data_IF_312000208648
#
_entry.id   IF_312000208648
#
_cell.length_a   1.000
_cell.length_b   1.000
_cell.length_c   1.000
_cell.angle_alpha   90.00
_cell.angle_beta   90.00
_cell.angle_gamma   90.00
#
_symmetry.space_group_name_H-M   'P 1'
#
loop_
_entity.id
_entity.type
_entity.pdbx_description
1 polymer ?
#
# COMPACT_ATOMS: atom_id res chain seq x y z
N UNK A 1 25.76 -17.52 -14.52
CA UNK A 1 26.00 -18.33 -15.70
C UNK A 1 25.10 -19.40 -15.88
N UNK A 2 23.97 -19.47 -16.65
CA UNK A 2 23.13 -20.74 -17.01
C UNK A 2 24.43 -21.65 -17.34
N UNK A 3 23.86 -23.02 -16.79
CA UNK A 3 25.02 -24.37 -17.32
C UNK A 3 23.97 -24.86 -18.10
N UNK A 4 22.57 -24.50 -17.89
CA UNK A 4 21.79 -25.65 -18.61
C UNK A 4 21.22 -24.82 -19.48
N UNK A 5 20.08 -25.12 -20.65
CA UNK A 5 19.81 -24.52 -22.10
C UNK A 5 18.22 -24.53 -21.59
N UNK A 6 17.76 -24.86 -19.95
CA UNK A 6 16.43 -25.64 -19.47
C UNK A 6 16.62 -24.80 -18.20
N UNK A 7 15.91 -24.13 -17.43
CA UNK A 7 15.17 -23.23 -16.93
C UNK A 7 14.98 -24.74 -15.73
N UNK A 8 16.02 -24.54 -14.39
CA UNK A 8 15.88 -26.10 -13.23
C UNK A 8 14.51 -26.29 -12.69
N UNK A 9 13.86 -24.78 -12.28
CA UNK A 9 12.51 -24.76 -12.13
C UNK A 9 11.44 -25.40 -12.86
N UNK A 10 11.60 -25.31 -13.83
CA UNK A 10 10.65 -25.88 -14.91
C UNK A 10 10.51 -27.44 -14.64
N UNK A 11 11.70 -27.91 -14.87
CA UNK A 11 11.77 -29.44 -13.97
C UNK A 11 11.29 -29.36 -12.45
N UNK A 12 11.60 -28.87 -11.45
CA UNK A 12 10.97 -28.78 -10.22
C UNK A 12 9.52 -29.10 -10.13
N UNK A 13 9.10 -28.04 -11.19
CA UNK A 13 7.44 -27.66 -11.07
C UNK A 13 6.25 -28.41 -12.13
N UNK A 14 7.60 -29.49 -12.57
CA UNK A 14 6.74 -30.24 -14.12
C UNK A 14 5.73 -29.85 -15.43
N UNK A 15 6.63 -28.89 -15.57
CA UNK A 15 5.93 -27.99 -16.63
C UNK A 15 6.86 -28.53 -17.88
N UNK A 16 7.90 -29.37 -17.92
CA UNK A 16 8.74 -29.79 -19.06
C UNK A 16 8.08 -31.26 -19.65
N UNK A 17 8.79 -31.57 -20.83
CA UNK A 17 8.11 -32.23 -21.26
C UNK A 17 8.99 -33.58 -21.19
N UNK A 18 7.95 -35.12 -21.42
CA UNK A 18 9.57 -35.51 -21.15
C UNK A 18 10.75 -36.16 -21.73
N UNK A 19 11.23 -35.45 -22.55
CA UNK A 19 12.02 -35.36 -23.47
C UNK A 19 12.90 -34.59 -22.71
N UNK A 20 13.02 -33.00 -22.66
CA UNK A 20 13.58 -32.10 -21.48
C UNK A 20 13.47 -32.89 -20.22
N UNK A 21 12.53 -33.17 -19.73
CA UNK A 21 12.95 -34.09 -18.48
C UNK A 21 14.61 -34.74 -18.71
N UNK A 22 14.21 -35.96 -19.43
CA UNK A 22 15.28 -36.77 -19.64
C UNK A 22 16.81 -35.91 -19.32
N UNK A 23 16.88 -34.98 -20.52
CA UNK A 23 17.87 -34.11 -21.11
C UNK A 23 18.53 -33.26 -19.73
N UNK A 24 17.46 -32.60 -19.11
CA UNK A 24 17.90 -32.29 -17.57
C UNK A 24 18.55 -32.94 -16.61
N UNK A 25 18.10 -33.89 -16.69
CA UNK A 25 18.38 -35.73 -15.82
C UNK A 25 19.58 -35.99 -15.54
N UNK A 26 19.66 -36.03 -16.95
CA UNK A 26 21.44 -36.43 -17.87
C UNK A 26 22.32 -34.91 -17.87
N UNK A 27 21.98 -34.27 -17.47
CA UNK A 27 22.70 -32.87 -17.34
C UNK A 27 23.47 -32.53 -16.08
N UNK A 28 22.08 -32.88 -15.26
CA UNK A 28 21.93 -33.09 -13.63
C UNK A 28 23.06 -33.97 -13.12
N UNK A 29 23.61 -35.34 -13.62
CA UNK A 29 24.32 -36.42 -13.30
C UNK A 29 25.52 -35.80 -13.67
N UNK A 30 26.02 -34.92 -14.56
CA UNK A 30 27.41 -34.47 -15.45
C UNK A 30 27.69 -33.51 -14.50
N UNK A 31 26.91 -32.04 -14.27
CA UNK A 31 27.25 -31.14 -13.78
C UNK A 31 26.91 -30.61 -12.12
N UNK A 32 28.00 -30.55 -11.56
CA UNK A 32 27.84 -31.23 -9.74
C UNK A 32 27.17 -29.66 -9.27
N UNK A 33 27.52 -28.27 -10.34
CA UNK A 33 26.95 -26.84 -9.88
C UNK A 33 24.81 -27.28 -10.20
N UNK A 34 24.65 -27.90 -11.35
CA UNK A 34 23.24 -27.97 -11.39
C UNK A 34 22.87 -28.94 -10.49
N UNK A 35 23.60 -30.31 -10.45
CA UNK A 35 22.74 -30.89 -9.24
C UNK A 35 22.79 -30.43 -7.41
N UNK A 36 23.55 -29.82 -7.49
CA UNK A 36 23.37 -28.55 -5.70
C UNK A 36 22.73 -27.54 -6.16
N UNK A 37 22.24 -27.17 -7.02
CA UNK A 37 20.79 -25.87 -7.47
C UNK A 37 19.81 -26.82 -7.38
N UNK A 38 19.68 -27.93 -8.01
CA UNK A 38 18.29 -28.94 -8.08
C UNK A 38 17.97 -29.23 -6.35
N UNK A 39 19.19 -29.28 -5.70
CA UNK A 39 18.78 -29.89 -4.10
C UNK A 39 18.75 -28.85 -3.84
N UNK A 40 18.86 -27.50 -3.94
CA UNK A 40 18.59 -26.79 -3.26
C UNK A 40 17.18 -26.36 -3.80
N UNK A 41 16.46 -26.58 -4.95
CA UNK A 41 14.55 -26.10 -5.61
C UNK A 41 14.26 -26.93 -4.73
N UNK A 42 14.55 -28.22 -4.56
CA UNK A 42 13.70 -29.50 -3.92
C UNK A 42 13.81 -29.13 -2.56
N UNK A 43 14.42 -28.94 -1.63
CA UNK A 43 14.27 -28.11 -0.22
C UNK A 43 13.26 -27.14 -0.31
N UNK A 44 13.31 -26.44 -0.69
CA UNK A 44 12.38 -25.16 -1.37
C UNK A 44 10.93 -25.73 -1.71
N UNK A 45 11.23 -26.21 -2.43
CA UNK A 45 9.42 -27.08 -2.73
C UNK A 45 8.86 -27.79 -1.27
N UNK A 46 9.47 -28.94 -1.10
CA UNK A 46 9.26 -29.62 0.48
C UNK A 46 9.12 -28.55 1.04
N UNK A 47 9.43 -27.24 1.87
CA UNK A 47 9.34 -26.31 2.09
C UNK A 47 7.51 -25.23 2.05
N UNK A 48 7.44 -25.45 0.95
CA UNK A 48 6.58 -24.84 0.00
C UNK A 48 5.62 -25.85 0.50
N UNK A 49 5.35 -26.98 -0.12
CA UNK A 49 4.46 -27.49 0.46
C UNK A 49 3.99 -28.69 1.38
N UNK A 50 5.18 -28.05 2.38
CA UNK A 50 4.82 -28.08 4.34
C UNK A 50 3.99 -27.36 4.53
N UNK A 51 3.65 -25.62 3.91
CA UNK A 51 2.33 -25.06 4.57
C UNK A 51 1.29 -25.67 4.00
N UNK A 52 0.36 -25.45 5.54
CA UNK A 52 -0.95 -25.93 5.23
C UNK A 52 -1.91 -24.89 3.82
N UNK A 53 -2.46 -25.79 3.14
CA UNK A 53 -3.48 -25.29 2.17
C UNK A 53 -4.30 -24.92 3.03
N UNK A 54 -4.40 -23.04 2.65
CA UNK A 54 -5.54 -22.73 3.08
C UNK A 54 -6.07 -21.57 1.85
N UNK A 55 -7.77 -21.98 1.91
CA UNK A 55 -8.51 -21.47 0.95
C UNK A 55 -8.34 -20.02 0.90
N UNK A 56 -8.18 -19.63 -0.75
CA UNK A 56 -7.75 -18.54 -0.49
C UNK A 56 -8.92 -17.44 -0.22
N UNK A 57 -8.59 -16.73 0.53
CA UNK A 57 -9.60 -16.07 1.05
C UNK A 57 -10.94 -14.72 -0.05
N UNK A 58 -12.24 -15.27 0.41
CA UNK A 58 -13.03 -14.92 -0.55
C UNK A 58 -12.99 -13.52 -0.61
N UNK A 59 -12.69 -12.55 0.71
CA UNK A 59 -12.68 -11.38 0.70
C UNK A 59 -11.47 -10.77 1.41
N UNK A 60 -10.75 -10.22 0.54
CA UNK A 60 -9.40 -9.32 0.72
C UNK A 60 -10.35 -7.92 0.91
N UNK A 61 -10.47 -7.86 1.99
CA UNK A 61 -11.11 -6.65 2.57
C UNK A 61 -9.63 -5.80 2.76
N UNK A 62 -9.43 -4.88 1.70
CA UNK A 62 -7.92 -3.87 1.88
C UNK A 62 -8.15 -3.34 3.47
N UNK A 63 -7.03 -3.74 4.07
CA UNK A 63 -6.78 -3.07 5.22
C UNK A 63 -6.67 -1.51 5.75
N UNK A 64 -7.30 -1.19 4.62
CA UNK A 64 -7.74 0.72 4.71
C UNK A 64 -8.80 1.00 4.55
N UNK A 65 -9.93 0.06 4.33
CA UNK A 65 -11.46 0.46 4.79
C UNK A 65 -11.41 0.31 6.40
N UNK A 66 -11.05 1.16 7.47
CA UNK A 66 -12.20 1.57 7.86
C UNK A 66 -13.73 1.26 7.50
N UNK A 67 -14.18 0.24 7.86
CA UNK A 67 -15.51 0.02 7.50
C UNK A 67 -16.28 1.62 8.82
N UNK A 68 -16.66 2.31 8.10
CA UNK A 68 -17.35 3.60 8.89
C UNK A 68 -18.66 2.98 8.92
N UNK A 69 -19.00 2.45 9.86
CA UNK A 69 -20.30 1.41 10.81
C UNK A 69 -21.40 2.78 9.93
N UNK A 70 -21.68 2.93 8.54
CA UNK A 70 -23.15 4.35 8.72
C UNK A 70 -23.92 3.94 9.69
N UNK A 71 -24.31 4.25 10.55
CA UNK A 71 -25.67 4.24 11.44
C UNK A 71 -26.82 4.04 10.56
N UNK A 72 -27.09 2.83 10.70
CA UNK A 72 -27.51 2.74 9.25
C UNK A 72 -29.07 3.26 8.68
N UNK A 73 -29.76 4.08 10.17
CA UNK A 73 -30.81 4.76 9.64
C UNK A 73 -30.86 6.07 9.48
N UNK A 74 -29.58 6.51 10.06
CA UNK A 74 -29.56 8.07 9.72
C UNK A 74 -28.79 8.26 8.27
N UNK A 75 -27.65 7.17 7.71
CA UNK A 75 -27.24 7.64 6.12
C UNK A 75 -28.06 6.81 5.54
N UNK A 76 -29.40 6.58 5.87
CA UNK A 76 -30.05 5.56 5.33
C UNK A 76 -31.55 6.98 4.76
N UNK A 77 -32.12 7.92 5.32
CA UNK A 77 -32.66 8.51 5.09
C UNK A 77 -32.08 9.76 4.26
N UNK A 78 -30.70 10.29 4.93
CA UNK A 78 -30.35 11.12 4.11
C UNK A 78 -29.57 10.78 3.07
N UNK A 79 -29.11 9.87 2.65
CA UNK A 79 -29.02 8.99 1.15
C UNK A 79 -30.34 9.28 0.49
N UNK A 80 -31.47 8.66 0.97
CA UNK A 80 -32.80 8.54 0.08
C UNK A 80 -33.01 10.23 -0.46
N UNK A 81 -32.91 11.26 0.69
CA UNK A 81 -32.96 12.66 0.42
C UNK A 81 -32.58 12.73 -0.72
N UNK A 82 -31.05 12.69 -0.91
CA UNK A 82 -29.99 13.31 -1.25
C UNK A 82 -29.84 12.56 -2.62
N UNK A 83 -30.08 11.58 -2.86
CA UNK A 83 -30.00 10.23 -3.83
C UNK A 83 -30.94 10.83 -4.95
N UNK A 84 -32.22 11.37 -4.89
CA UNK A 84 -33.41 11.63 -5.82
C UNK A 84 -32.70 12.75 -6.85
N UNK A 85 -31.39 12.48 -7.44
CA UNK A 85 -31.20 13.03 -8.57
C UNK A 85 -31.60 13.51 -9.55
N UNK A 86 -32.36 12.36 -9.98
CA UNK A 86 -33.64 13.15 -11.09
C UNK A 86 -34.57 13.94 -10.82
N UNK A 87 -34.90 14.23 -9.41
CA UNK A 87 -35.72 14.72 -8.89
C UNK A 87 -35.37 16.52 -8.48
N UNK A 88 -34.07 16.20 -7.73
CA UNK A 88 -33.40 17.46 -7.93
C UNK A 88 -32.88 18.40 -9.02
N UNK A 89 -32.78 17.27 -10.61
CA UNK A 89 -32.43 17.61 -11.41
C UNK A 89 -33.92 18.35 -12.27
N UNK A 90 -35.17 18.10 -12.26
CA UNK A 90 -36.37 18.71 -12.45
C UNK A 90 -36.39 19.64 -11.50
N UNK A 91 -36.19 19.80 -10.36
CA UNK A 91 -36.61 20.91 -9.13
C UNK A 91 -35.68 22.10 -9.58
N UNK A 92 -34.36 22.05 -9.91
CA UNK A 92 -33.27 22.93 -10.29
C UNK A 92 -34.04 23.23 -11.77
N UNK A 93 -34.27 22.48 -12.69
CA UNK A 93 -34.89 23.01 -13.68
C UNK A 93 -36.00 23.87 -13.69
N UNK A 94 -37.19 23.26 -13.28
CA UNK A 94 -38.38 24.29 -12.51
C UNK A 94 -37.73 25.62 -12.16
N UNK A 95 -36.79 25.58 -10.68
CA UNK A 95 -36.66 27.38 -10.59
C UNK A 95 -35.40 27.85 -11.41
N UNK A 96 -35.11 27.22 -12.41
CA UNK A 96 -34.51 28.14 -13.52
C UNK A 96 -35.81 28.57 -14.46
N UNK A 97 -36.57 27.71 -14.91
CA UNK A 97 -37.35 28.08 -16.06
C UNK A 97 -37.85 29.40 -15.45
N UNK A 98 -38.44 29.38 -13.64
CA UNK A 98 -39.24 30.17 -13.16
C UNK A 98 -38.29 31.64 -12.84
N UNK A 99 -37.30 31.46 -12.80
CA UNK A 99 -36.30 32.85 -12.60
C UNK A 99 -36.43 32.87 -14.21
N UNK A 100 -36.03 32.11 -15.37
CA UNK A 100 -36.17 33.16 -16.31
C UNK A 100 -37.35 33.93 -16.62
N UNK A 101 -38.92 33.50 -16.06
CA UNK A 101 -39.95 33.36 -16.24
C UNK A 101 -40.22 35.56 -15.72
N UNK A 102 -39.36 35.43 -14.58
CA UNK A 102 -39.87 36.23 -13.58
C UNK A 102 -38.51 37.18 -14.54
N UNK A 103 -37.68 36.87 -14.32
CA UNK A 103 -36.55 37.99 -14.75
C UNK A 103 -37.13 38.65 -16.32
N UNK A 104 -37.37 37.80 -17.18
CA UNK A 104 -38.22 38.01 -18.55
C UNK A 104 -39.41 39.16 -17.99
N UNK A 105 -40.56 38.91 -17.26
CA UNK A 105 -41.56 39.57 -16.82
C UNK A 105 -41.03 41.15 -16.10
N UNK A 106 -39.78 41.12 -15.44
CA UNK A 106 -39.52 42.42 -14.70
C UNK A 106 -38.62 42.76 -15.38
N UNK A 107 -37.91 42.65 -16.38
CA UNK A 107 -36.96 43.06 -17.81
C UNK A 107 -37.67 43.47 -18.55
N UNK A 108 -39.05 43.18 -18.73
CA UNK A 108 -39.51 43.35 -20.35
C UNK A 108 -39.43 45.12 -20.67
N UNK A 109 -38.84 45.33 -21.73
CA UNK A 109 -38.48 46.65 -22.43
C UNK A 109 -39.93 46.87 -23.04
N UNK A 110 -40.32 48.16 -22.44
CA UNK A 110 -41.25 48.48 -23.38
C UNK A 110 -40.40 48.68 -24.57
N UNK A 111 -41.03 48.33 -25.51
CA UNK A 111 -40.77 47.79 -27.28
C UNK A 111 -39.50 48.58 -27.72
N UNK A 112 -38.38 48.29 -28.11
CA UNK A 112 -37.85 49.38 -29.37
C UNK A 112 -38.40 49.22 -30.67
N UNK A 113 -38.75 50.45 -30.95
CA UNK A 113 -38.61 50.69 -32.59
C UNK A 113 -36.85 50.02 -33.56
N UNK A 114 -37.26 49.49 -34.36
CA UNK A 114 -35.93 49.04 -35.10
C UNK A 114 -35.08 50.00 -35.41
N UNK A 115 -34.08 50.16 -34.56
CA UNK A 115 -32.46 50.26 -34.86
C UNK A 115 -31.56 49.60 -34.58
N UNK A 116 -30.20 49.67 -35.21
CA UNK A 116 -29.23 48.76 -35.37
C UNK A 116 -28.34 49.32 -34.13
N UNK A 117 -27.59 48.63 -33.15
CA UNK A 117 -26.31 48.46 -32.83
C UNK A 117 -25.99 46.94 -32.82
N UNK A 118 -24.24 47.21 -32.87
CA UNK A 118 -23.32 45.87 -32.57
C UNK A 118 -22.48 46.25 -31.49
N UNK A 119 -22.70 47.27 -30.87
CA UNK A 119 -21.71 48.01 -29.48
C UNK A 119 -22.13 46.66 -27.97
N UNK A 120 -23.01 46.27 -27.52
CA UNK A 120 -23.25 45.95 -26.47
C UNK A 120 -22.70 44.05 -26.32
N UNK A 121 -22.44 43.73 -27.60
CA UNK A 121 -21.34 42.06 -27.01
C UNK A 121 -20.02 42.79 -26.63
N UNK A 122 -19.53 43.71 -26.62
CA UNK A 122 -17.96 44.27 -27.09
C UNK A 122 -17.88 44.68 -25.56
N UNK A 123 -18.69 45.70 -24.81
CA UNK A 123 -18.52 45.60 -23.67
C UNK A 123 -19.02 44.41 -22.48
N UNK A 124 -19.99 43.65 -23.20
CA UNK A 124 -19.75 42.22 -22.15
C UNK A 124 -18.73 41.81 -21.91
N UNK A 125 -18.40 41.45 -23.10
CA UNK A 125 -16.70 40.62 -22.71
C UNK A 125 -15.62 41.06 -22.52
N UNK A 126 -15.67 42.13 -22.52
CA UNK A 126 -14.67 42.95 -21.66
C UNK A 126 -14.90 42.81 -19.97
N UNK A 127 -16.07 43.10 -19.78
CA UNK A 127 -16.58 42.90 -18.19
C UNK A 127 -16.53 41.10 -17.57
N UNK A 128 -16.90 40.71 -18.82
CA UNK A 128 -16.45 39.11 -17.89
C UNK A 128 -15.16 38.46 -17.86
N UNK A 129 -14.01 39.62 -18.69
CA UNK A 129 -12.49 39.07 -18.74
C UNK A 129 -11.97 38.99 -17.36
N UNK A 130 -12.44 40.56 -17.34
CA UNK A 130 -11.70 41.89 -15.77
C UNK A 130 -12.37 40.55 -14.64
N UNK A 131 -13.64 40.39 -14.86
CA UNK A 131 -14.38 39.37 -13.70
C UNK A 131 -13.89 38.05 -13.35
N UNK A 132 -13.55 37.49 -14.51
CA UNK A 132 -12.48 35.99 -14.22
C UNK A 132 -11.23 36.03 -13.93
N UNK A 133 -10.32 37.37 -14.13
CA UNK A 133 -9.10 37.11 -14.23
C UNK A 133 -9.08 37.70 -12.35
N UNK A 134 -9.82 38.53 -11.72
CA UNK A 134 -10.51 38.68 -10.12
C UNK A 134 -10.43 37.68 -9.59
N UNK A 135 -11.48 36.62 -10.50
CA UNK A 135 -11.60 35.14 -9.70
C UNK A 135 -10.22 34.94 -9.51
N UNK A 136 -9.61 34.49 -10.65
CA UNK A 136 -8.70 33.52 -10.69
C UNK A 136 -7.25 33.99 -9.69
N UNK A 137 -7.51 35.73 -9.32
CA UNK A 137 -6.25 35.82 -8.26
C UNK A 137 -7.12 35.84 -7.08
N UNK A 138 -8.23 35.33 -6.69
CA UNK A 138 -8.44 35.26 -5.35
C UNK A 138 -8.26 33.73 -4.86
N UNK A 139 -8.75 32.46 -6.12
CA UNK A 139 -8.26 31.82 -5.98
C UNK A 139 -7.30 30.91 -5.85
N UNK A 140 -6.22 31.88 -6.28
CA UNK A 140 -4.95 31.86 -6.13
C UNK A 140 -4.41 32.22 -5.08
N UNK A 141 -4.36 33.09 -4.31
CA UNK A 141 -4.53 34.14 -3.05
C UNK A 141 -4.92 32.65 -1.97
N UNK A 142 -5.67 31.78 -2.37
CA UNK A 142 -6.54 31.64 -1.25
C UNK A 142 -5.91 29.45 -1.43
N UNK A 143 -5.55 29.44 -2.70
CA UNK A 143 -4.46 27.88 -2.82
C UNK A 143 -3.65 28.40 -1.96
N UNK A 144 -2.56 29.56 -1.94
CA UNK A 144 -1.36 29.83 -1.81
C UNK A 144 -1.79 29.76 0.11
N UNK A 145 -2.79 30.51 0.38
CA UNK A 145 -2.93 30.13 2.00
C UNK A 145 -3.36 28.95 2.54
N UNK A 146 -4.21 28.24 1.79
CA UNK A 146 -4.50 27.17 2.05
C UNK A 146 -2.99 25.93 1.93
N UNK A 147 -1.85 25.93 1.17
CA UNK A 147 -0.47 24.84 0.52
C UNK A 147 -0.11 25.37 2.19
N UNK A 148 0.30 26.51 2.06
CA UNK A 148 0.91 27.42 3.35
C UNK A 148 0.38 26.38 4.28
N UNK A 149 -0.47 26.66 5.21
CA UNK A 149 -1.53 26.11 6.27
C UNK A 149 -1.14 24.42 6.23
N UNK A 150 -1.24 23.79 5.10
CA UNK A 150 -0.78 22.43 4.66
C UNK A 150 0.81 21.99 5.10
N UNK A 151 1.75 22.41 4.45
CA UNK A 151 3.22 22.36 4.39
C UNK A 151 3.46 22.62 6.24
N UNK A 152 3.03 23.49 6.77
CA UNK A 152 3.22 23.74 8.03
C UNK A 152 3.19 22.16 9.10
N UNK A 153 1.66 21.67 8.90
CA UNK A 153 0.87 20.79 9.27
C UNK A 153 1.75 19.43 8.64
N UNK A 154 2.00 19.42 7.36
CA UNK A 154 2.96 18.21 7.07
C UNK A 154 4.40 18.14 7.58
N UNK A 155 5.07 18.96 7.54
CA UNK A 155 6.52 19.09 8.40
C UNK A 155 6.57 18.60 9.77
N UNK A 156 4.97 19.07 10.14
CA UNK A 156 5.25 18.88 11.90
C UNK A 156 5.25 17.12 12.26
N UNK A 157 3.72 16.82 10.94
CA UNK A 157 3.74 15.19 11.06
C UNK A 157 4.97 14.62 10.61
N UNK A 158 5.36 14.70 9.49
CA UNK A 158 6.94 14.31 9.15
C UNK A 158 7.79 13.74 10.32
N UNK A 159 8.07 15.39 10.75
CA UNK A 159 9.17 15.12 12.06
C UNK A 159 9.05 14.36 13.31
N UNK A 160 7.55 14.41 13.54
CA UNK A 160 6.66 13.46 14.49
C UNK A 160 6.74 11.68 14.13
N UNK A 161 6.85 11.20 12.99
CA UNK A 161 6.75 10.02 12.07
C UNK A 161 8.58 9.48 11.72
N UNK A 162 9.10 10.79 12.00
CA UNK A 162 11.14 10.04 11.66
C UNK A 162 11.41 9.81 12.90
N UNK A 163 10.91 10.80 14.22
CA UNK A 163 11.37 10.51 15.66
C UNK A 163 10.30 9.58 16.22
N UNK A 164 9.09 8.39 15.54
CA UNK A 164 8.59 7.27 16.09
C UNK A 164 9.54 6.37 15.70
N UNK A 165 10.04 6.25 14.20
CA UNK A 165 11.07 5.48 13.48
C UNK A 165 11.98 5.69 14.41
N UNK A 166 12.73 6.52 14.69
CA UNK A 166 14.42 6.50 15.29
C UNK A 166 14.00 5.77 16.51
N UNK A 167 12.97 6.17 17.67
CA UNK A 167 12.55 5.66 18.73
C UNK A 167 12.77 3.92 18.44
N UNK A 168 11.59 3.49 17.86
CA UNK A 168 11.67 1.78 17.49
C UNK A 168 12.48 1.44 17.33
N UNK A 169 13.72 2.09 16.14
CA UNK A 169 15.25 2.00 15.94
C UNK A 169 15.52 1.47 16.99
N UNK A 170 15.86 2.71 17.98
CA UNK A 170 16.94 2.35 19.29
C UNK A 170 16.21 1.46 19.88
N UNK A 171 15.07 1.36 20.47
CA UNK A 171 14.23 0.26 21.23
C UNK A 171 14.66 -1.20 20.54
N UNK A 172 14.63 -1.66 19.31
CA UNK A 172 15.21 -3.24 18.56
C UNK A 172 16.39 -3.11 18.89
N UNK A 173 17.45 -1.95 18.74
CA UNK A 173 18.74 -1.93 18.83
C UNK A 173 18.74 -2.68 20.08
N UNK A 174 18.65 -1.91 21.41
CA UNK A 174 18.87 -2.13 22.58
C UNK A 174 18.21 -3.50 22.96
N UNK A 175 17.27 -4.45 22.23
CA UNK A 175 16.76 -5.41 22.48
C UNK A 175 17.54 -6.32 21.70
N UNK A 176 18.04 -6.35 20.87
CA UNK A 176 18.98 -7.23 19.91
C UNK A 176 20.27 -7.80 20.69
N UNK A 177 20.99 -5.89 21.56
CA UNK A 177 21.86 -6.37 22.72
C UNK A 177 21.88 -7.28 23.43
N UNK A 178 20.82 -7.31 24.15
CA UNK A 178 20.26 -7.85 25.23
C UNK A 178 20.49 -9.31 24.65
N UNK A 179 19.72 -9.45 23.88
CA UNK A 179 19.25 -11.08 22.86
C UNK A 179 21.15 -11.71 22.92
N UNK A 180 21.95 -10.75 22.10
CA UNK A 180 23.17 -11.06 21.62
C UNK A 180 23.56 -11.32 23.05
N UNK A 181 23.98 -10.69 23.97
CA UNK A 181 24.31 -11.03 25.44
C UNK A 181 23.72 -11.82 26.23
N UNK A 182 22.54 -12.57 26.58
CA UNK A 182 22.04 -13.15 26.65
C UNK A 182 22.40 -14.72 25.94
N UNK A 183 22.51 -14.77 24.95
CA UNK A 183 22.76 -15.92 23.85
C UNK A 183 24.30 -15.96 24.16
N UNK A 184 25.13 -15.18 24.32
CA UNK A 184 26.76 -15.66 24.81
C UNK A 184 26.79 -16.02 25.92
N UNK A 185 26.05 -15.65 27.24
CA UNK A 185 26.03 -16.14 28.65
C UNK A 185 25.60 -17.62 28.66
N UNK A 186 24.50 -17.82 28.07
CA UNK A 186 23.77 -19.11 27.68
C UNK A 186 24.89 -20.12 27.00
N UNK A 187 25.32 -19.95 26.06
CA UNK A 187 26.69 -21.16 25.31
C UNK A 187 27.73 -21.12 26.44
N UNK A 188 28.42 -19.91 26.56
CA UNK A 188 29.44 -20.11 27.84
C UNK A 188 29.23 -20.77 28.76
N UNK A 189 27.70 -20.71 29.70
CA UNK A 189 27.24 -21.53 30.59
C UNK A 189 26.89 -23.30 30.00
N UNK A 190 27.11 -23.57 28.74
CA UNK A 190 26.68 -24.74 28.40
C UNK A 190 27.89 -25.26 27.87
N UNK A 191 29.00 -24.34 27.58
CA UNK A 191 30.75 -25.06 27.12
C UNK A 191 31.11 -25.25 28.57
N UNK A 192 30.78 -24.75 29.69
CA UNK A 192 31.25 -24.69 30.85
C UNK A 192 30.75 -26.23 31.59
N UNK A 193 29.53 -26.42 31.82
CA UNK A 193 29.07 -27.50 32.13
C UNK A 193 29.44 -28.79 30.85
N UNK A 194 29.51 -28.49 30.11
CA UNK A 194 29.99 -29.88 28.80
C UNK A 194 31.65 -30.10 29.79
N UNK A 195 32.70 -29.00 29.71
CA UNK A 195 33.87 -28.98 29.90
C UNK A 195 33.75 -29.74 31.60
N UNK A 196 33.17 -29.59 32.45
CA UNK A 196 32.81 -30.14 33.81
C UNK A 196 32.30 -31.85 33.54
N UNK A 197 31.64 -31.98 32.74
CA UNK A 197 31.27 -33.58 32.61
C UNK A 197 32.15 -33.80 31.81
N UNK A 198 33.25 -33.93 30.97
CA UNK A 198 34.09 -34.38 30.56
C UNK A 198 35.37 -34.95 31.31
N UNK A 199 35.97 -33.68 32.08
CA UNK A 199 36.65 -33.84 33.03
C UNK A 199 36.62 -35.21 34.03
N UNK A 200 35.11 -34.97 34.61
CA UNK A 200 34.43 -35.79 35.38
C UNK A 200 34.29 -37.51 34.99
N UNK A 201 34.51 -37.45 33.45
CA UNK A 201 34.18 -38.50 32.51
C UNK A 201 35.97 -39.37 32.56
N UNK A 202 36.79 -38.42 32.32
CA UNK A 202 37.98 -38.45 32.33
C UNK A 202 38.89 -38.98 33.46
N UNK A 203 38.08 -38.58 34.78
CA UNK A 203 38.63 -38.73 36.26
C UNK A 203 38.14 -40.16 36.68
N UNK A 204 36.79 -40.62 36.47
CA UNK A 204 36.08 -42.01 36.64
C UNK A 204 36.89 -42.83 35.79
N UNK A 205 37.82 -42.44 34.12
CA UNK A 205 38.58 -43.60 33.51
C UNK A 205 39.64 -43.99 34.46
N UNK A 206 40.19 -43.07 35.00
CA UNK A 206 41.66 -43.16 35.88
C UNK A 206 41.35 -44.27 36.85
N UNK A 207 40.12 -44.01 37.68
CA UNK A 207 40.19 -44.41 38.64
C UNK A 207 39.52 -46.09 38.78
N UNK A 208 38.97 -46.03 37.86
CA UNK A 208 38.69 -47.82 37.31
C UNK A 208 39.47 -48.78 37.08
N UNK A 209 41.19 -48.05 37.05
CA UNK A 209 42.30 -49.18 36.43
C UNK A 209 43.17 -50.03 37.61
N UNK A 210 42.87 -49.93 38.56
CA UNK A 210 43.09 -50.88 39.67
C UNK A 210 42.42 -52.12 39.99
N UNK A 211 42.12 -53.02 39.50
CA UNK A 211 41.94 -54.44 39.91
C UNK A 211 42.29 -55.43 39.55
#
# INVERSE_FOLDING_TARGET
MSCSPFDLRDYVFGELDAAQTRAVEAHGRACPACAEELSRLRLTETALFSLREEEMPRRIAFVSDKIMEPRIWEARWWHAWWNSAPRLGFAAAAMLSTAILVHGYLSRPLAPAPASAPTVVQAQVDQSQVNQAMIDARVAEAVGKAVAALEVKQQVRLATSVRQVEQRYAEMRQEDLMNIEASYNLTNQKMKARYASAMRQAGALTDGGVQ
#
